data_IF_646193679413
#
_entry.id   IF_646193679413
#
_cell.length_a   1.000
_cell.length_b   1.000
_cell.length_c   1.000
_cell.angle_alpha   90.00
_cell.angle_beta   90.00
_cell.angle_gamma   90.00
#
_symmetry.space_group_name_H-M   'P 1'
#
loop_
_entity.id
_entity.type
_entity.pdbx_description
1 polymer ?
#
# COMPACT_ATOMS: atom_id res chain seq x y z
N UNK A 1 4.34 -13.29 31.99
CA UNK A 1 4.78 -13.95 30.52
C UNK A 1 5.63 -15.08 30.47
N UNK A 2 5.61 -15.83 31.98
CA UNK A 2 6.37 -17.28 31.69
C UNK A 2 5.44 -18.12 31.86
N UNK A 3 4.02 -17.98 32.18
CA UNK A 3 3.31 -18.76 31.93
C UNK A 3 2.51 -19.03 30.79
N UNK A 4 3.30 -17.94 29.50
CA UNK A 4 2.40 -18.24 28.19
C UNK A 4 3.63 -18.98 27.87
N UNK A 5 5.09 -18.61 28.08
CA UNK A 5 5.88 -19.53 27.47
C UNK A 5 5.86 -20.94 27.40
N UNK A 6 5.41 -21.15 28.88
CA UNK A 6 5.33 -22.38 29.42
C UNK A 6 4.39 -23.48 28.32
N UNK A 7 3.46 -22.26 28.68
CA UNK A 7 2.39 -22.71 27.58
C UNK A 7 2.29 -23.27 26.45
N UNK A 8 3.46 -22.28 25.69
CA UNK A 8 3.69 -22.79 24.46
C UNK A 8 4.63 -23.87 23.88
N UNK A 9 5.37 -24.10 24.54
CA UNK A 9 6.28 -25.21 24.79
C UNK A 9 6.10 -26.75 25.05
N UNK A 10 4.91 -26.46 25.80
CA UNK A 10 4.07 -27.50 25.86
C UNK A 10 3.24 -28.17 24.40
N UNK A 11 2.37 -27.07 24.15
CA UNK A 11 1.81 -27.41 22.84
C UNK A 11 3.24 -28.11 21.49
N UNK A 12 4.22 -27.56 21.90
CA UNK A 12 5.50 -27.44 20.22
C UNK A 12 5.65 -29.18 20.79
N UNK A 13 5.85 -29.53 22.19
CA UNK A 13 6.07 -30.90 22.38
C UNK A 13 5.20 -31.87 22.03
N UNK A 14 3.98 -31.45 22.66
CA UNK A 14 2.85 -32.33 22.03
C UNK A 14 2.67 -32.73 20.75
N UNK A 15 3.46 -31.57 19.96
CA UNK A 15 2.99 -31.75 18.33
C UNK A 15 3.82 -32.29 18.11
N UNK A 16 5.04 -32.40 18.32
CA UNK A 16 6.41 -33.35 18.17
C UNK A 16 5.94 -35.00 18.36
N UNK A 17 5.53 -35.13 19.34
CA UNK A 17 5.91 -36.50 19.83
C UNK A 17 3.83 -36.74 19.38
N UNK A 18 3.27 -36.14 18.67
CA UNK A 18 1.74 -36.66 17.84
C UNK A 18 2.40 -37.15 16.32
N UNK A 19 3.50 -36.21 15.89
CA UNK A 19 3.85 -36.38 14.46
C UNK A 19 4.75 -37.98 14.01
N UNK A 20 4.56 -38.44 15.42
CA UNK A 20 5.29 -40.06 15.42
C UNK A 20 4.73 -41.05 15.85
N UNK A 21 3.63 -40.82 15.99
CA UNK A 21 2.86 -42.24 16.99
C UNK A 21 1.69 -42.03 16.23
N UNK A 22 0.70 -41.43 15.45
CA UNK A 22 -0.80 -41.31 15.31
C UNK A 22 -0.78 -40.95 13.55
N UNK A 23 -1.55 -42.25 13.39
CA UNK A 23 -2.18 -41.64 11.91
C UNK A 23 -3.44 -41.02 11.55
N UNK A 24 -3.39 -40.19 9.88
CA UNK A 24 -4.33 -39.16 9.67
C UNK A 24 -5.61 -38.56 10.54
N UNK A 25 -5.95 -40.14 11.07
CA UNK A 25 -7.26 -39.42 11.38
C UNK A 25 -7.48 -38.94 12.89
N UNK A 26 -6.64 -39.31 13.82
CA UNK A 26 -6.03 -39.36 15.35
C UNK A 26 -4.83 -37.52 15.07
N UNK A 27 -4.73 -37.46 14.02
CA UNK A 27 -4.11 -35.91 13.93
C UNK A 27 -5.12 -35.03 13.29
N UNK A 28 -6.08 -35.30 13.02
CA UNK A 28 -7.17 -34.21 12.65
C UNK A 28 -7.84 -33.82 14.10
N UNK A 29 -7.87 -34.98 14.68
CA UNK A 29 -8.98 -34.88 16.05
C UNK A 29 -8.44 -33.68 16.71
N UNK A 30 -6.46 -34.66 17.38
CA UNK A 30 -6.25 -33.91 18.58
C UNK A 30 -5.52 -32.15 17.80
N UNK A 31 -6.11 -32.17 16.43
CA UNK A 31 -5.35 -30.41 16.35
C UNK A 31 -7.13 -29.73 16.48
N UNK A 32 -7.86 -30.15 15.80
CA UNK A 32 -9.32 -29.75 16.60
C UNK A 32 -9.44 -29.55 17.82
N UNK A 33 -9.18 -30.46 19.25
CA UNK A 33 -8.96 -30.41 20.14
C UNK A 33 -8.31 -29.15 20.85
N UNK A 34 -6.92 -29.08 20.00
CA UNK A 34 -5.81 -27.81 20.28
C UNK A 34 -6.73 -26.45 19.88
N UNK A 35 -7.16 -26.56 19.02
CA UNK A 35 -8.14 -24.79 18.74
C UNK A 35 -9.07 -24.71 19.18
N UNK A 36 -10.14 -25.60 19.91
CA UNK A 36 -11.03 -25.66 20.58
C UNK A 36 -10.43 -25.04 22.21
N UNK A 37 -9.22 -25.54 22.62
CA UNK A 37 -8.60 -25.24 23.78
C UNK A 37 -8.22 -23.75 23.77
N UNK A 38 -7.68 -23.21 22.69
CA UNK A 38 -7.40 -22.08 22.45
C UNK A 38 -8.22 -20.74 22.23
N UNK A 39 -9.31 -21.22 21.22
CA UNK A 39 -10.44 -20.45 21.60
C UNK A 39 -11.08 -20.76 23.14
N UNK A 40 -10.81 -21.46 23.69
CA UNK A 40 -11.61 -21.23 25.14
C UNK A 40 -10.17 -20.21 26.21
N UNK A 41 -9.02 -20.69 25.63
CA UNK A 41 -8.45 -19.29 26.36
C UNK A 41 -8.58 -18.31 25.90
N UNK A 42 -8.46 -17.85 24.75
CA UNK A 42 -8.76 -16.60 23.97
C UNK A 42 -9.53 -15.52 24.61
N UNK A 43 -11.25 -16.44 24.46
CA UNK A 43 -12.50 -16.22 24.81
C UNK A 43 -12.23 -15.79 26.37
N UNK A 44 -11.43 -16.68 27.80
CA UNK A 44 -11.60 -16.54 29.03
C UNK A 44 -10.42 -15.18 28.83
N UNK A 45 -9.50 -14.63 27.89
CA UNK A 45 -8.40 -13.67 28.36
C UNK A 45 -9.44 -12.72 27.57
N UNK A 46 -10.22 -12.71 26.87
CA UNK A 46 -11.03 -11.44 26.36
C UNK A 46 -12.20 -11.17 27.29
N UNK A 47 -12.80 -12.02 27.96
CA UNK A 47 -13.87 -11.51 28.96
C UNK A 47 -13.29 -11.06 30.19
N UNK A 48 -12.06 -11.26 30.90
CA UNK A 48 -10.89 -10.49 31.59
C UNK A 48 -10.92 -8.70 31.12
N UNK A 49 -10.41 -8.50 30.11
CA UNK A 49 -10.31 -7.45 29.69
C UNK A 49 -11.73 -6.31 29.59
N UNK A 50 -12.84 -7.20 29.55
CA UNK A 50 -14.15 -6.64 28.93
C UNK A 50 -14.80 -6.25 30.38
N UNK A 51 -14.28 -7.11 31.78
CA UNK A 51 -14.60 -6.67 33.17
C UNK A 51 -14.03 -5.75 34.12
N UNK A 52 -13.18 -4.83 33.01
CA UNK A 52 -12.27 -3.91 34.49
C UNK A 52 -13.82 -2.79 34.51
N UNK A 53 -13.84 -2.59 35.77
CA UNK A 53 -14.74 -1.94 36.27
C UNK A 53 -14.38 -0.27 35.88
N UNK A 54 -15.23 0.52 34.79
CA UNK A 54 -15.23 1.42 34.15
C UNK A 54 -14.82 2.54 35.61
N UNK A 55 -13.50 2.87 36.55
CA UNK A 55 -13.83 3.79 37.29
C UNK A 55 -14.20 5.26 36.88
N UNK A 56 -15.51 5.61 37.25
CA UNK A 56 -15.94 6.34 37.22
C UNK A 56 -15.22 7.68 37.20
N UNK A 57 -14.73 8.85 36.21
CA UNK A 57 -14.49 9.93 36.33
C UNK A 57 -14.85 10.34 37.66
N UNK A 58 -13.00 10.89 38.07
CA UNK A 58 -13.72 11.63 39.53
C UNK A 58 -13.88 13.31 39.61
N UNK A 59 -14.83 13.59 39.74
CA UNK A 59 -15.31 15.10 39.45
C UNK A 59 -14.24 15.78 40.29
N UNK A 60 -13.02 16.53 39.60
CA UNK A 60 -12.33 17.49 39.86
C UNK A 60 -13.35 18.98 40.07
N UNK A 61 -13.52 19.63 41.33
CA UNK A 61 -14.09 20.59 41.12
C UNK A 61 -13.02 21.59 41.50
N UNK A 62 -13.25 23.09 41.28
CA UNK A 62 -12.01 24.09 41.55
C UNK A 62 -13.27 25.41 42.23
N UNK A 63 -12.61 25.59 43.16
CA UNK A 63 -13.41 27.27 43.55
C UNK A 63 -13.16 28.37 42.87
N UNK A 64 -13.99 28.80 42.40
CA UNK A 64 -13.55 30.42 42.20
C UNK A 64 -13.06 31.51 43.03
N UNK A 65 -12.66 32.27 43.05
CA UNK A 65 -12.86 33.50 43.94
C UNK A 65 -13.68 34.38 44.96
N UNK A 66 -14.91 34.27 43.77
CA UNK A 66 -16.38 34.46 44.03
C UNK A 66 -16.72 33.15 44.90
N UNK A 67 -16.20 32.11 45.68
CA UNK A 67 -17.21 31.19 45.86
C UNK A 67 -17.87 30.18 45.44
N UNK A 68 -18.18 30.56 44.13
CA UNK A 68 -18.86 29.46 43.19
C UNK A 68 -18.56 27.90 42.84
N UNK A 69 -19.05 27.24 42.41
CA UNK A 69 -18.31 25.56 42.06
C UNK A 69 -18.59 25.79 40.44
N UNK A 70 -17.56 25.89 39.80
CA UNK A 70 -17.17 25.41 38.75
C UNK A 70 -17.41 24.12 38.18
N UNK A 71 -17.96 23.03 37.53
CA UNK A 71 -17.51 21.80 36.72
C UNK A 71 -16.76 22.12 35.79
N UNK A 72 -15.35 22.04 36.33
CA UNK A 72 -14.83 22.11 34.70
C UNK A 72 -14.91 20.92 33.87
N UNK A 73 -15.23 20.89 32.54
CA UNK A 73 -15.47 20.35 31.57
C UNK A 73 -14.26 19.41 31.00
N UNK A 74 -14.22 17.97 31.36
CA UNK A 74 -13.05 16.74 31.84
C UNK A 74 -13.33 16.50 30.25
N UNK A 75 -13.45 17.59 29.26
CA UNK A 75 -12.66 17.06 27.69
C UNK A 75 -12.26 18.68 27.17
N UNK A 76 -10.99 19.12 27.86
CA UNK A 76 -10.48 19.89 26.72
C UNK A 76 -9.77 18.41 25.47
N UNK A 77 -10.59 18.44 24.73
CA UNK A 77 -9.46 17.92 23.50
C UNK A 77 -8.54 18.38 23.56
N UNK A 78 -7.54 17.84 23.35
CA UNK A 78 -6.11 17.88 22.88
C UNK A 78 -6.02 18.33 21.80
N UNK A 79 -5.52 19.31 21.44
CA UNK A 79 -5.24 20.18 20.07
C UNK A 79 -4.34 18.63 19.07
N UNK A 80 -5.16 17.84 18.08
CA UNK A 80 -4.76 17.28 17.17
C UNK A 80 -3.59 17.99 17.02
N UNK A 81 -2.64 17.46 17.16
CA UNK A 81 -0.99 17.56 16.63
C UNK A 81 -1.89 17.98 15.00
N UNK A 82 -1.68 19.10 14.51
CA UNK A 82 -1.76 19.41 12.59
C UNK A 82 -1.13 18.42 12.26
N UNK A 83 -1.28 17.70 11.14
CA UNK A 83 -0.53 16.43 11.15
C UNK A 83 0.05 17.37 9.69
N UNK A 84 1.56 17.90 9.45
CA UNK A 84 2.00 18.65 8.59
C UNK A 84 2.16 17.46 7.35
N UNK A 85 1.47 17.61 6.16
CA UNK A 85 1.05 16.57 5.14
C UNK A 85 2.53 17.56 3.84
N UNK A 86 3.30 16.09 3.76
CA UNK A 86 4.36 16.17 2.69
C UNK A 86 3.66 17.33 1.71
N UNK A 87 4.46 18.57 0.77
CA UNK A 87 3.90 19.28 -0.17
C UNK A 87 3.85 18.31 -1.24
N UNK A 88 4.62 17.58 -1.70
CA UNK A 88 4.74 16.21 -2.83
C UNK A 88 3.34 16.03 -3.29
N UNK A 89 2.75 15.46 -2.05
CA UNK A 89 1.47 14.79 -2.33
C UNK A 89 0.16 15.84 -2.31
N UNK A 90 0.31 17.50 -2.32
CA UNK A 90 -0.80 18.38 -2.34
C UNK A 90 -0.80 18.98 -3.69
N UNK A 91 -1.50 19.33 -4.04
CA UNK A 91 -2.07 20.20 -5.27
C UNK A 91 -1.04 20.19 -6.57
N UNK A 92 -1.26 19.80 -8.06
CA UNK A 92 0.12 19.72 -8.55
C UNK A 92 0.58 18.36 -8.66
N UNK A 93 0.60 17.77 -7.41
CA UNK A 93 1.69 16.20 -7.86
C UNK A 93 1.18 15.17 -8.51
N UNK A 94 -0.06 15.56 -9.29
CA UNK A 94 -1.17 14.69 -10.24
C UNK A 94 -1.24 15.74 -11.19
N UNK A 95 -0.28 15.63 -12.15
CA UNK A 95 -0.69 16.37 -13.41
C UNK A 95 -1.80 16.06 -14.45
N UNK A 96 -2.79 16.51 -14.85
CA UNK A 96 -3.68 15.97 -16.27
C UNK A 96 -3.35 16.33 -17.39
N UNK A 97 -3.09 15.14 -18.58
CA UNK A 97 -3.41 15.63 -19.77
C UNK A 97 -4.44 15.23 -20.42
N UNK A 98 -5.26 16.14 -21.00
CA UNK A 98 -6.43 15.97 -21.48
C UNK A 98 -7.58 15.13 -20.67
N UNK A 99 -7.42 15.29 -19.49
CA UNK A 99 -8.20 15.14 -18.40
C UNK A 99 -7.40 13.68 -17.98
N UNK A 100 -6.48 13.12 -18.19
CA UNK A 100 -5.78 11.74 -18.25
C UNK A 100 -4.29 12.29 -16.82
N UNK A 101 -4.59 11.50 -16.07
CA UNK A 101 -2.75 11.61 -14.27
C UNK A 101 -2.07 11.18 -15.70
N UNK A 102 -1.43 11.92 -15.94
CA UNK A 102 0.10 11.65 -16.50
C UNK A 102 1.59 12.29 -15.88
N UNK A 103 2.53 11.61 -15.65
CA UNK A 103 3.82 11.93 -15.40
C UNK A 103 4.94 11.45 -16.53
N UNK A 104 5.81 12.65 -16.60
CA UNK A 104 6.65 12.02 -17.68
C UNK A 104 8.03 12.96 -17.16
N UNK A 105 9.06 12.67 -17.32
CA UNK A 105 10.09 12.58 -16.70
C UNK A 105 11.57 12.55 -18.22
N UNK A 106 12.26 13.59 -18.63
CA UNK A 106 13.20 13.82 -19.67
C UNK A 106 14.45 13.20 -18.58
N UNK A 107 14.81 12.13 -18.81
CA UNK A 107 16.41 11.66 -18.57
C UNK A 107 17.62 12.17 -19.05
N UNK A 108 18.36 13.15 -18.93
CA UNK A 108 19.95 13.19 -19.89
C UNK A 108 20.83 11.94 -19.89
N UNK A 109 21.20 11.70 -20.77
CA UNK A 109 22.13 10.20 -21.01
C UNK A 109 23.19 10.68 -21.64
N UNK A 110 24.19 11.57 -21.46
CA UNK A 110 24.81 12.05 -22.20
C UNK A 110 26.09 11.21 -22.66
N UNK A 111 26.35 10.76 -24.19
CA UNK A 111 27.14 10.34 -24.51
C UNK A 111 26.77 8.83 -25.27
N UNK A 112 25.40 8.77 -24.61
CA UNK A 112 25.01 7.47 -25.45
C UNK A 112 23.99 8.04 -26.70
N UNK A 113 23.75 6.83 -27.68
CA UNK A 113 23.01 6.73 -29.04
C UNK A 113 21.45 6.46 -28.42
N UNK A 114 20.73 6.57 -29.09
CA UNK A 114 19.49 6.46 -29.19
C UNK A 114 19.20 4.86 -28.81
N UNK A 115 20.01 3.98 -29.53
CA UNK A 115 20.43 2.65 -29.89
C UNK A 115 20.54 2.09 -28.24
N UNK A 116 21.62 2.56 -27.95
CA UNK A 116 22.34 2.27 -26.53
C UNK A 116 20.81 2.85 -25.06
N UNK A 117 20.46 3.67 -25.85
CA UNK A 117 19.47 3.42 -24.31
C UNK A 117 18.55 2.96 -24.60
N UNK A 118 17.69 3.04 -25.94
CA UNK A 118 16.56 1.45 -25.93
C UNK A 118 17.65 0.46 -25.13
N UNK A 119 18.26 -0.53 -25.63
CA UNK A 119 19.01 -1.32 -25.09
C UNK A 119 18.70 -1.51 -23.53
N UNK A 120 19.13 -0.57 -23.01
CA UNK A 120 18.94 -0.19 -21.52
C UNK A 120 17.66 -0.27 -21.15
N UNK A 121 17.00 0.53 -21.54
CA UNK A 121 15.44 0.33 -21.03
C UNK A 121 14.83 -0.60 -21.44
N UNK A 122 14.83 -1.50 -22.76
CA UNK A 122 14.34 -3.09 -23.43
C UNK A 122 14.69 -3.84 -22.18
N UNK A 123 15.89 -3.72 -21.87
CA UNK A 123 16.36 -4.72 -20.28
C UNK A 123 15.93 -4.56 -19.29
N UNK A 124 15.76 -3.25 -19.27
CA UNK A 124 15.38 -2.67 -17.33
C UNK A 124 13.92 -3.01 -17.33
N UNK A 125 13.08 -2.72 -18.62
CA UNK A 125 11.61 -2.40 -18.84
C UNK A 125 11.04 -4.13 -18.86
N UNK A 126 12.29 -5.23 -19.59
CA UNK A 126 11.86 -6.59 -19.18
C UNK A 126 12.03 -7.40 -17.78
N UNK A 127 12.67 -6.99 -17.42
CA UNK A 127 13.44 -7.31 -15.61
C UNK A 127 12.16 -6.81 -14.63
N UNK A 128 11.75 -5.52 -14.97
CA UNK A 128 10.33 -4.82 -14.64
C UNK A 128 9.53 -5.63 -14.86
N UNK A 129 8.80 -6.24 -15.50
CA UNK A 129 7.71 -7.01 -16.11
C UNK A 129 7.88 -8.10 -15.16
N UNK A 130 9.74 -8.60 -15.61
CA UNK A 130 9.36 -10.11 -14.45
C UNK A 130 9.38 -10.29 -13.04
N UNK A 131 9.87 -9.01 -12.05
CA UNK A 131 8.99 -8.86 -11.24
C UNK A 131 7.62 -8.66 -10.51
N UNK A 132 7.45 -8.68 -11.62
CA UNK A 132 5.51 -8.05 -11.55
C UNK A 132 4.74 -9.03 -11.87
N UNK A 133 5.27 -10.92 -12.26
CA UNK A 133 4.96 -11.73 -12.45
C UNK A 133 4.45 -12.12 -14.26
N UNK A 134 4.80 -11.14 -15.26
CA UNK A 134 5.59 -11.23 -16.05
C UNK A 134 6.69 -11.79 -17.02
N UNK A 135 6.74 -12.63 -17.40
CA UNK A 135 8.13 -13.18 -18.04
C UNK A 135 8.23 -12.02 -19.52
N UNK A 136 7.65 -11.71 -20.23
CA UNK A 136 7.17 -10.90 -21.31
C UNK A 136 7.50 -11.96 -22.40
N UNK A 137 7.17 -13.05 -22.41
CA UNK A 137 6.95 -13.97 -23.41
C UNK A 137 5.70 -14.83 -23.52
N UNK A 138 4.56 -14.23 -22.84
CA UNK A 138 3.41 -14.89 -22.92
C UNK A 138 2.17 -13.70 -22.96
N UNK A 139 2.33 -12.91 -23.85
CA UNK A 139 1.14 -11.50 -23.86
C UNK A 139 -0.28 -11.77 -23.66
N UNK A 140 -0.69 -13.32 -23.63
CA UNK A 140 -2.20 -13.39 -23.10
C UNK A 140 -2.58 -14.28 -21.46
N UNK A 141 -0.96 -14.23 -20.65
CA UNK A 141 -0.81 -14.82 -19.16
C UNK A 141 -0.61 -13.75 -18.30
N UNK A 142 0.56 -13.19 -19.15
CA UNK A 142 1.42 -12.13 -17.90
C UNK A 142 0.66 -10.83 -18.05
N UNK A 143 0.87 -10.35 -16.61
CA UNK A 143 -0.05 -9.41 -15.89
C UNK A 143 0.87 -7.91 -16.06
N UNK A 144 2.25 -8.35 -15.96
CA UNK A 144 2.82 -6.74 -16.60
C UNK A 144 3.67 -7.71 -17.94
N UNK A 145 4.12 -6.75 -18.65
CA UNK A 145 4.40 -6.73 -20.42
C UNK A 145 4.77 -6.36 -20.90
N UNK A 146 5.72 -6.09 -22.42
CA UNK A 146 5.98 -5.61 -23.13
C UNK A 146 4.65 -5.51 -24.24
N UNK A 147 4.22 -4.01 -24.41
CA UNK A 147 3.43 -4.05 -25.20
C UNK A 147 3.18 -3.22 -26.45
N UNK A 148 4.85 -2.83 -26.67
CA UNK A 148 5.07 -2.59 -27.86
C UNK A 148 6.37 -2.91 -27.91
N UNK A 149 7.77 -2.79 -28.55
CA UNK A 149 8.68 -3.04 -28.57
C UNK A 149 9.27 -2.81 -30.54
N UNK A 150 9.20 -1.63 -30.23
CA UNK A 150 9.68 -0.59 -31.80
C UNK A 150 10.84 -0.11 -31.54
N UNK A 151 12.28 -0.94 -32.06
CA UNK A 151 13.58 -0.87 -32.65
C UNK A 151 13.53 0.31 -33.27
N UNK A 152 12.98 1.04 -34.06
CA UNK A 152 13.22 1.73 -35.30
C UNK A 152 13.19 2.73 -35.10
N UNK A 153 11.91 3.12 -34.22
CA UNK A 153 11.73 4.21 -33.77
C UNK A 153 12.01 4.60 -32.19
N UNK A 154 12.62 3.28 -31.92
CA UNK A 154 13.26 3.81 -30.16
C UNK A 154 12.58 3.97 -29.31
N UNK A 155 11.35 3.44 -29.20
CA UNK A 155 9.88 3.60 -28.45
C UNK A 155 9.81 2.14 -27.79
N UNK A 156 9.35 1.98 -26.19
CA UNK A 156 8.96 0.94 -25.80
C UNK A 156 7.89 1.24 -25.33
N UNK A 157 6.73 0.02 -24.73
CA UNK A 157 5.87 0.60 -24.08
C UNK A 157 5.87 -0.53 -23.33
N UNK A 158 5.60 -0.46 -21.94
CA UNK A 158 5.05 -1.80 -21.07
C UNK A 158 3.78 -1.53 -20.01
N UNK A 159 3.21 -2.27 -20.43
CA UNK A 159 2.05 -1.80 -19.46
C UNK A 159 2.30 -3.05 -17.75
N UNK A 160 1.75 -2.45 -16.98
CA UNK A 160 2.64 -2.74 -15.85
C UNK A 160 1.21 -3.05 -14.56
N UNK A 161 1.20 -3.73 -13.71
CA UNK A 161 0.58 -4.39 -12.76
C UNK A 161 1.46 -4.59 -11.53
N UNK A 162 0.86 -3.47 -10.55
CA UNK A 162 1.62 -3.88 -8.97
C UNK A 162 0.39 -3.88 -7.89
N UNK A 163 0.82 -4.11 -6.83
CA UNK A 163 0.49 -4.02 -5.58
C UNK A 163 0.48 -3.11 -4.61
N UNK A 164 -0.32 -1.90 -4.62
CA UNK A 164 0.00 -0.83 -3.76
C UNK A 164 -0.48 -1.52 -2.05
N UNK A 165 0.35 -1.67 -1.10
CA UNK A 165 -0.32 -2.04 0.37
C UNK A 165 -0.30 -0.78 1.08
N UNK A 166 -1.60 -0.66 1.38
CA UNK A 166 -1.80 0.51 2.37
C UNK A 166 -1.98 0.23 3.99
N UNK A 167 -2.50 -0.91 4.15
CA UNK A 167 -2.13 -1.62 5.55
C UNK A 167 -1.78 -2.94 5.55
N UNK A 168 -0.97 -3.04 6.65
CA UNK A 168 -0.37 -4.81 6.81
C UNK A 168 -0.53 -5.34 8.08
N UNK A 169 -1.63 -5.26 8.75
CA UNK A 169 -1.69 -5.75 10.35
C UNK A 169 -2.13 -6.80 10.25
N UNK A 170 -2.03 -7.52 11.81
CA UNK A 170 -2.26 -9.04 11.59
C UNK A 170 -3.66 -9.28 11.20
N UNK A 171 -4.44 -8.32 11.28
CA UNK A 171 -6.10 -9.01 10.85
C UNK A 171 -6.58 -8.42 10.11
N UNK A 172 -5.81 -7.44 9.31
CA UNK A 172 -6.17 -6.79 8.08
C UNK A 172 -4.76 -6.79 7.20
N UNK A 173 -5.49 -6.81 5.88
CA UNK A 173 -4.50 -6.63 4.91
C UNK A 173 -5.33 -5.78 3.98
N UNK A 174 -5.60 -4.24 3.10
CA UNK A 174 -5.31 -3.32 2.73
C UNK A 174 -4.82 -2.96 1.32
N UNK A 175 -4.97 -3.61 -0.23
CA UNK A 175 -4.24 -3.09 -0.85
C UNK A 175 -5.26 -3.20 -2.17
N UNK A 176 -4.76 -2.37 -3.48
CA UNK A 176 -5.22 -2.56 -4.76
C UNK A 176 -3.83 -2.68 -5.68
N UNK A 177 -4.69 -3.52 -6.79
CA UNK A 177 -4.01 -4.13 -7.71
C UNK A 177 -3.91 -2.45 -8.73
N UNK A 178 -2.75 -2.09 -8.95
CA UNK A 178 -2.88 -0.75 -9.41
C UNK A 178 -1.84 -1.22 -11.08
N UNK A 179 -2.28 -0.45 -12.36
CA UNK A 179 -1.99 -0.84 -13.47
C UNK A 179 -1.71 0.77 -13.85
N UNK A 180 -0.46 0.52 -14.58
CA UNK A 180 -0.23 1.60 -15.67
C UNK A 180 0.43 1.10 -16.91
N UNK A 181 1.05 2.08 -17.57
CA UNK A 181 1.72 2.15 -18.61
C UNK A 181 2.93 3.24 -18.34
N UNK A 182 3.86 2.51 -19.30
CA UNK A 182 5.55 2.85 -19.13
C UNK A 182 5.53 3.18 -20.26
N UNK A 183 5.89 4.22 -20.86
CA UNK A 183 6.42 4.84 -22.52
C UNK A 183 7.81 5.08 -22.25
N UNK A 184 8.80 4.67 -22.90
CA UNK A 184 9.78 5.17 -22.94
C UNK A 184 10.08 5.64 -24.57
N UNK A 185 10.49 7.23 -24.92
CA UNK A 185 10.61 7.29 -26.11
C UNK A 185 12.46 7.95 -26.03
N UNK A 186 13.15 7.13 -26.86
CA UNK A 186 14.66 7.09 -26.93
C UNK A 186 15.11 7.75 -27.91
N UNK A 187 15.72 9.17 -27.35
CA UNK A 187 16.93 9.75 -28.27
C UNK A 187 18.15 9.37 -28.18
N UNK A 188 19.24 10.41 -29.02
CA UNK A 188 20.75 10.77 -28.79
C UNK A 188 20.93 11.43 -27.39
N UNK A 189 21.55 10.64 -26.77
CA UNK A 189 21.51 11.88 -24.94
C UNK A 189 20.13 11.75 -24.28
N UNK A 190 19.27 11.18 -24.45
CA UNK A 190 18.59 11.44 -23.78
C UNK A 190 17.02 10.33 -23.73
N UNK A 191 16.52 10.42 -22.49
CA UNK A 191 15.13 9.06 -22.26
C UNK A 191 13.90 10.16 -22.04
N UNK A 192 13.06 10.11 -22.84
CA UNK A 192 11.24 10.17 -22.13
C UNK A 192 10.90 9.19 -21.64
N UNK A 193 10.42 9.82 -20.33
CA UNK A 193 9.77 8.56 -19.69
C UNK A 193 8.21 9.07 -19.06
N UNK A 194 6.92 8.51 -20.15
CA UNK A 194 5.75 8.86 -19.85
C UNK A 194 5.29 7.63 -19.15
N UNK A 195 4.69 7.66 -18.14
CA UNK A 195 3.56 6.97 -17.23
C UNK A 195 2.03 7.77 -16.93
N UNK A 196 1.43 6.87 -17.67
CA UNK A 196 -0.40 7.05 -18.07
C UNK A 196 -0.77 5.94 -17.75
N UNK A 197 -2.07 6.21 -18.25
CA UNK A 197 -3.54 5.10 -18.14
C UNK A 197 -3.69 4.45 -17.26
N UNK A 198 -3.52 4.87 -16.06
CA UNK A 198 -3.88 4.68 -14.74
C UNK A 198 -4.85 4.27 -14.02
N UNK A 199 -4.94 2.94 -13.25
CA UNK A 199 -6.30 2.33 -12.53
C UNK A 199 -5.98 1.22 -11.50
N UNK A 200 -7.07 1.71 -10.65
CA UNK A 200 -6.96 0.50 -9.80
C UNK A 200 -8.02 -0.77 -9.83
N UNK A 201 -7.70 -1.66 -9.50
CA UNK A 201 -8.89 -2.67 -8.98
C UNK A 201 -8.95 -2.86 -7.15
N UNK A 202 -9.75 -2.52 -6.76
CA UNK A 202 -9.82 -2.57 -5.73
C UNK A 202 -10.99 -3.58 -5.06
N UNK A 203 -10.94 -4.03 -3.96
CA UNK A 203 -12.11 -4.73 -3.11
C UNK A 203 -12.55 -5.82 -4.17
N UNK A 204 -12.39 -6.34 -4.92
CA UNK A 204 -12.88 -6.93 -5.89
C UNK A 204 -13.96 -8.28 -5.38
N UNK A 205 -13.52 -9.16 -4.40
CA UNK A 205 -13.97 -9.85 -3.70
C UNK A 205 -15.06 -9.14 -2.92
N UNK A 206 -15.03 -8.02 -2.36
CA UNK A 206 -16.13 -7.82 -1.23
C UNK A 206 -17.59 -6.30 -2.48
N UNK A 207 -17.19 -6.60 -3.75
CA UNK A 207 -17.89 -5.86 -4.79
C UNK A 207 -17.70 -4.30 -5.24
N UNK A 208 -16.75 -4.43 -5.27
CA UNK A 208 -15.24 -3.64 -5.28
C UNK A 208 -15.20 -3.48 -6.94
N UNK A 209 -14.63 -2.98 -7.50
CA UNK A 209 -13.94 -3.10 -8.77
C UNK A 209 -12.98 -1.84 -9.18
N UNK A 210 -12.94 -1.97 -10.83
CA UNK A 210 -11.54 -1.05 -11.49
C UNK A 210 -12.19 0.39 -11.65
N UNK A 211 -11.47 1.44 -11.37
CA UNK A 211 -11.25 2.63 -10.63
C UNK A 211 -10.16 3.25 -11.57
N UNK A 212 -11.13 4.54 -12.39
CA UNK A 212 -9.83 5.05 -13.09
C UNK A 212 -8.33 6.21 -11.91
N UNK A 213 -7.63 6.03 -12.08
CA UNK A 213 -6.47 7.21 -11.21
C UNK A 213 -7.76 8.59 -10.97
N UNK A 214 -7.82 9.20 -11.69
CA UNK A 214 -8.75 10.59 -12.18
C UNK A 214 -9.82 10.81 -10.85
N UNK A 215 -10.34 9.50 -10.51
CA UNK A 215 -11.75 9.31 -9.52
C UNK A 215 -11.25 9.43 -8.38
N UNK A 216 -10.01 8.96 -8.27
CA UNK A 216 -9.59 8.24 -6.71
C UNK A 216 -7.90 9.50 -6.42
N UNK A 217 -7.68 10.10 -7.66
CA UNK A 217 -5.90 11.15 -6.99
C UNK A 217 -5.98 12.27 -7.70
N UNK A 218 -6.05 12.32 -8.28
CA UNK A 218 -7.41 13.36 -9.22
C UNK A 218 -7.01 14.83 -7.92
N UNK A 219 -6.55 15.93 -8.80
CA UNK A 219 -6.67 16.92 -7.46
C UNK A 219 -7.66 17.66 -6.57
N UNK A 220 -8.68 17.59 -7.99
CA UNK A 220 -10.21 18.12 -7.21
C UNK A 220 -10.89 16.56 -6.81
N UNK A 221 -10.65 15.46 -6.70
CA UNK A 221 -10.87 14.91 -5.90
C UNK A 221 -10.37 14.46 -4.64
N UNK A 222 -8.77 14.48 -4.52
CA UNK A 222 -8.20 14.00 -3.24
C UNK A 222 -8.05 15.13 -2.60
N UNK A 223 -7.72 16.02 -2.66
CA UNK A 223 -6.89 17.42 -2.56
C UNK A 223 -8.65 18.48 -1.72
N UNK A 224 -8.43 18.93 -0.63
CA UNK A 224 -9.41 19.82 -0.13
C UNK A 224 -9.28 21.19 -0.70
N UNK A 225 -10.67 21.79 -0.75
CA UNK A 225 -10.47 23.27 -1.65
C UNK A 225 -9.49 24.29 -1.11
N UNK A 226 -8.52 23.63 -0.13
CA UNK A 226 -7.93 25.19 0.03
C UNK A 226 -6.41 24.25 -0.09
N UNK A 227 -6.28 23.50 -0.73
CA UNK A 227 -4.92 22.81 -1.35
C UNK A 227 -3.87 22.28 -0.31
N UNK A 228 -4.45 22.68 1.04
CA UNK A 228 -3.46 22.39 2.03
C UNK A 228 -3.44 20.78 2.80
N UNK A 229 -4.16 19.97 1.99
CA UNK A 229 -4.86 18.85 2.97
C UNK A 229 -5.56 17.87 2.04
N UNK A 230 -6.20 16.51 2.41
CA UNK A 230 -6.65 15.88 1.52
C UNK A 230 -8.36 15.95 1.57
N UNK A 231 -8.87 15.51 1.13
CA UNK A 231 -10.49 15.18 0.84
C UNK A 231 -10.93 14.40 2.26
N UNK A 232 -11.87 14.06 2.58
CA UNK A 232 -12.22 13.51 3.48
C UNK A 232 -12.84 11.88 2.63
N UNK A 233 -12.50 10.63 2.48
CA UNK A 233 -12.91 9.62 1.84
C UNK A 233 -12.12 8.58 0.99
N UNK A 234 -10.74 9.11 2.17
CA UNK A 234 -9.91 7.72 2.05
C UNK A 234 -8.87 7.62 1.03
N UNK A 235 -9.13 8.70 -0.39
CA UNK A 235 -8.27 9.08 -1.65
C UNK A 235 -6.87 9.14 -0.57
N UNK A 236 -6.54 9.63 -0.01
CA UNK A 236 -5.19 9.84 0.67
C UNK A 236 -4.02 8.65 0.83
N UNK A 237 -4.89 7.59 0.65
CA UNK A 237 -3.97 6.24 1.05
C UNK A 237 -3.65 6.24 -0.60
N UNK A 238 -4.40 6.00 -1.54
CA UNK A 238 -4.25 6.28 -2.88
C UNK A 238 -3.49 6.97 -3.51
N UNK A 239 -3.30 8.33 -3.02
CA UNK A 239 -2.40 9.27 -4.14
C UNK A 239 -1.25 9.30 -3.14
N UNK A 240 -0.85 9.06 -1.78
CA UNK A 240 0.33 8.85 -1.40
C UNK A 240 1.72 7.88 -2.00
N UNK A 241 0.79 6.58 -1.75
CA UNK A 241 1.56 5.53 -2.43
C UNK A 241 1.37 5.37 -3.96
N UNK A 242 0.29 5.86 -4.85
CA UNK A 242 1.09 6.23 -5.90
C UNK A 242 2.52 6.92 -6.72
N UNK A 243 2.16 8.59 -5.50
CA UNK A 243 3.38 9.02 -5.80
C UNK A 243 4.23 8.63 -5.53
N UNK A 244 5.18 7.78 -4.58
CA UNK A 244 5.47 7.44 -3.78
C UNK A 244 6.08 5.98 -4.91
N UNK A 245 5.49 5.02 -4.87
CA UNK A 245 5.57 4.10 -6.08
C UNK A 245 5.98 4.78 -7.38
N UNK A 246 5.25 5.83 -8.15
CA UNK A 246 5.98 6.61 -9.43
C UNK A 246 7.72 6.60 -9.22
N UNK A 247 7.79 7.91 -7.74
CA UNK A 247 8.86 8.34 -7.45
C UNK A 247 10.35 7.28 -7.68
N UNK A 248 9.74 6.30 -6.61
CA UNK A 248 10.82 5.12 -6.53
C UNK A 248 11.05 4.44 -8.20
N UNK A 249 10.02 4.66 -8.47
CA UNK A 249 10.25 3.91 -10.21
C UNK A 249 11.18 4.71 -11.14
N UNK A 250 10.71 6.32 -11.26
CA UNK A 250 11.58 6.96 -11.82
C UNK A 250 12.80 7.19 -11.74
N UNK A 251 13.18 6.79 -10.02
CA UNK A 251 14.71 7.28 -9.31
C UNK A 251 15.25 5.37 -10.11
N UNK A 252 14.43 4.52 -9.98
CA UNK A 252 15.07 3.36 -10.55
C UNK A 252 15.28 3.41 -12.02
N UNK A 253 14.59 3.75 -13.06
CA UNK A 253 14.97 4.51 -14.29
C UNK A 253 15.92 5.29 -14.64
N UNK A 254 16.03 6.36 -13.70
CA UNK A 254 17.05 6.83 -13.65
C UNK A 254 18.87 6.49 -13.59
N UNK A 255 18.43 5.64 -12.70
CA UNK A 255 19.82 4.96 -12.25
C UNK A 255 19.89 3.79 -12.90
N UNK A 256 19.38 3.22 -13.96
CA UNK A 256 19.64 2.19 -14.84
C UNK A 256 20.24 3.17 -16.13
N UNK A 257 19.94 3.99 -16.12
CA UNK A 257 20.00 4.99 -17.58
C UNK A 257 22.04 5.41 -17.13
N UNK A 258 22.01 5.52 -16.22
CA UNK A 258 23.25 6.34 -15.90
C UNK A 258 24.30 5.40 -15.56
#
# INVERSE_FOLDING_TARGET
MTQLIIGILAIVVALLIIKKVVGCIARAVVIAILIAVLAILYATHANAQLFKPKQKPQESYTLTQDGKIKKRALFEKKPKAEKVIDPKYLAGACPEVNGKIQWQKAIEVPGKSADDIYNIVESFARGYCAERGGDGVNPKTDVSKIAIDDKEKHQLVARIQEVLTFENKFLSLDQAKFNYQLVFDCYDGRCLVTMNNLNYIYEEERGGGQFPAEDMIADDTAINKKGDGFQKGGSEKFRTKTIDAKDALFSRIEKALK
#
